data_IF_145882118198
#
_entry.id   IF_145882118198
#
_cell.length_a   1.000
_cell.length_b   1.000
_cell.length_c   1.000
_cell.angle_alpha   90.00
_cell.angle_beta   90.00
_cell.angle_gamma   90.00
#
_symmetry.space_group_name_H-M   'P 1'
#
loop_
_entity.id
_entity.type
_entity.pdbx_description
1 polymer ?
#
# COMPACT_ATOMS: atom_id res chain seq x y z
N UNK A 1 16.80 8.44 13.85
CA UNK A 1 15.16 8.73 13.44
C UNK A 1 15.57 8.29 12.07
N UNK A 2 14.60 7.28 11.84
CA UNK A 2 14.30 6.95 10.23
C UNK A 2 13.64 7.49 9.65
N UNK A 3 13.74 8.51 8.27
CA UNK A 3 12.92 9.50 7.56
C UNK A 3 12.55 8.17 6.22
N UNK A 4 11.13 8.08 6.04
CA UNK A 4 10.86 7.21 4.77
C UNK A 4 9.59 8.13 4.34
N UNK A 5 9.69 8.37 2.80
CA UNK A 5 8.87 8.80 2.00
C UNK A 5 7.93 8.06 1.26
N UNK A 6 6.91 8.41 0.99
CA UNK A 6 5.79 7.33 0.76
C UNK A 6 4.49 8.11 -0.06
N UNK A 7 4.38 7.04 -1.38
CA UNK A 7 3.39 7.18 -2.31
C UNK A 7 3.07 6.43 -2.64
N UNK A 8 1.70 6.57 -3.43
CA UNK A 8 0.63 5.83 -4.27
C UNK A 8 0.41 5.99 -5.86
N UNK A 9 0.39 5.13 -7.04
CA UNK A 9 -0.08 5.76 -7.71
C UNK A 9 -1.44 4.78 -8.20
N UNK A 10 -2.22 5.04 -9.29
CA UNK A 10 -3.26 4.12 -9.99
C UNK A 10 -3.82 4.86 -11.70
N UNK A 11 -3.00 4.22 -12.62
CA UNK A 11 -3.23 4.42 -13.96
C UNK A 11 -4.89 4.97 -13.86
N UNK A 12 -5.64 4.69 -13.73
CA UNK A 12 -6.95 4.85 -13.98
C UNK A 12 -7.87 4.64 -12.71
N UNK A 13 -8.46 6.53 -11.78
CA UNK A 13 -9.03 6.06 -10.28
C UNK A 13 -10.32 6.26 -10.44
N UNK A 14 -11.45 5.43 -9.83
CA UNK A 14 -11.06 3.86 -9.90
C UNK A 14 -10.59 3.06 -11.01
N UNK A 15 -10.41 1.93 -10.51
CA UNK A 15 -10.56 0.34 -11.11
C UNK A 15 -9.35 0.15 -12.22
N UNK A 16 -7.92 1.43 -12.38
CA UNK A 16 -6.73 0.67 -13.34
C UNK A 16 -5.55 0.12 -12.06
N UNK A 17 -4.80 0.00 -12.88
CA UNK A 17 -3.31 -1.17 -11.95
C UNK A 17 -3.24 0.14 -11.31
N UNK A 18 -2.48 -0.26 -10.19
CA UNK A 18 -2.23 0.31 -9.13
C UNK A 18 -0.65 0.02 -8.82
N UNK A 19 0.26 1.05 -8.19
CA UNK A 19 1.49 0.67 -7.35
C UNK A 19 2.09 1.77 -6.75
N UNK A 20 2.26 0.86 -5.61
CA UNK A 20 2.53 1.57 -4.11
C UNK A 20 4.39 2.06 -4.11
N UNK A 21 5.10 2.45 -3.12
CA UNK A 21 6.15 2.56 -2.70
C UNK A 21 6.72 3.65 -1.51
N UNK A 22 7.75 3.16 -1.05
CA UNK A 22 8.61 3.78 0.16
C UNK A 22 9.99 3.78 -0.43
N UNK A 23 10.59 5.24 -0.03
CA UNK A 23 11.66 5.83 -0.22
C UNK A 23 12.86 5.95 1.18
N UNK A 24 13.29 4.85 1.30
CA UNK A 24 13.83 5.76 2.84
C UNK A 24 15.25 6.43 2.73
N UNK A 25 15.24 7.79 3.70
CA UNK A 25 16.45 8.32 3.28
C UNK A 25 17.84 8.02 2.96
N UNK A 26 18.31 6.79 3.65
CA UNK A 26 19.31 6.04 3.65
C UNK A 26 19.53 5.69 2.20
N UNK A 27 18.55 5.64 1.15
CA UNK A 27 18.42 4.86 -0.29
C UNK A 27 18.11 3.75 -0.82
N UNK A 28 17.89 3.02 0.56
CA UNK A 28 16.79 1.69 0.39
C UNK A 28 15.62 2.06 -0.24
N UNK A 29 14.75 0.86 -1.18
CA UNK A 29 13.54 1.64 -1.19
C UNK A 29 12.65 -0.15 -1.65
N UNK A 30 11.64 0.01 -1.39
CA UNK A 30 10.52 -1.08 -2.20
C UNK A 30 9.46 -0.46 -2.63
N UNK A 31 8.90 -0.98 -3.90
CA UNK A 31 7.97 -0.65 -4.42
C UNK A 31 6.87 -2.36 -4.79
N UNK A 32 5.78 -1.99 -4.98
CA UNK A 32 4.96 -3.20 -5.72
C UNK A 32 3.49 -2.57 -5.90
N UNK A 33 2.51 -3.48 -6.91
CA UNK A 33 1.36 -2.97 -7.21
C UNK A 33 0.41 -4.43 -7.30
N UNK A 34 -0.70 -4.11 -7.99
CA UNK A 34 -1.88 -4.98 -8.26
C UNK A 34 -2.80 -4.18 -9.33
N UNK A 35 -3.36 -5.52 -10.26
CA UNK A 35 -4.17 -5.01 -11.85
C UNK A 35 -5.22 -4.33 -11.60
N UNK A 36 -5.96 -3.96 -10.09
CA UNK A 36 -6.69 -3.47 -10.03
C UNK A 36 -6.82 -2.33 -8.77
N UNK A 37 -7.31 -1.31 -8.61
CA UNK A 37 -7.51 -0.43 -6.93
C UNK A 37 -7.81 0.99 -7.20
N UNK A 38 -7.51 1.61 -6.37
CA UNK A 38 -8.01 3.02 -5.91
C UNK A 38 -6.59 4.02 -5.52
N UNK A 39 -6.46 5.29 -6.20
CA UNK A 39 -5.14 6.04 -5.48
C UNK A 39 -5.01 5.63 -4.00
N UNK A 40 -6.29 5.73 -3.43
CA UNK A 40 -6.14 5.58 -1.94
C UNK A 40 -5.42 4.02 -1.38
N UNK A 41 -5.77 3.38 -1.99
CA UNK A 41 -6.06 1.96 -2.04
C UNK A 41 -3.87 1.80 -1.44
N UNK A 42 -3.42 2.29 -2.72
CA UNK A 42 -2.13 2.24 -3.24
C UNK A 42 -1.21 3.70 -2.25
N UNK A 43 -1.71 4.58 -1.81
CA UNK A 43 -1.38 5.17 -0.76
C UNK A 43 -1.26 4.54 0.84
N UNK A 44 -2.55 4.09 1.13
CA UNK A 44 -2.15 3.17 2.43
C UNK A 44 -1.61 2.13 2.16
N UNK A 45 -1.45 1.42 1.35
CA UNK A 45 -0.41 0.27 1.32
C UNK A 45 1.14 0.46 1.51
N UNK A 46 1.43 1.97 0.56
CA UNK A 46 2.61 2.33 0.76
C UNK A 46 2.99 2.85 2.52
N UNK A 47 2.22 3.30 3.22
CA UNK A 47 2.56 3.46 4.10
C UNK A 47 2.50 2.02 5.14
N UNK A 48 1.65 0.94 4.78
CA UNK A 48 1.48 -0.17 5.48
C UNK A 48 2.99 -0.58 5.42
N UNK A 49 3.37 -0.85 4.23
CA UNK A 49 4.47 -1.53 3.57
C UNK A 49 5.97 -0.28 4.45
N UNK A 50 5.46 0.56 4.60
CA UNK A 50 6.87 1.17 5.29
C UNK A 50 6.94 0.86 6.51
N UNK A 51 5.84 0.83 7.09
CA UNK A 51 6.12 0.67 9.15
C UNK A 51 6.62 -1.17 8.62
N UNK A 52 6.28 -2.06 8.12
CA UNK A 52 6.57 -3.50 8.00
C UNK A 52 8.25 -3.24 7.58
N UNK A 53 8.36 -2.62 7.13
CA UNK A 53 9.77 -2.84 6.12
C UNK A 53 11.13 -1.97 7.71
N UNK A 54 10.47 -1.54 8.58
CA UNK A 54 10.92 -0.78 9.66
C UNK A 54 10.46 -1.49 11.23
N UNK A 55 10.66 -2.79 12.03
CA UNK A 55 10.50 -3.18 12.73
C UNK A 55 11.22 -2.79 14.33
N UNK A 56 12.19 -2.04 14.17
CA UNK A 56 13.17 -1.48 14.84
C UNK A 56 12.17 -1.10 16.36
N UNK A 57 12.97 -0.21 16.89
CA UNK A 57 12.94 0.92 18.25
C UNK A 57 13.12 2.24 17.60
N UNK A 58 13.59 2.21 16.99
CA UNK A 58 14.23 3.71 16.37
C UNK A 58 13.11 4.55 16.13
N UNK A 59 12.92 5.87 16.08
CA UNK A 59 11.64 6.71 16.21
C UNK A 59 11.47 6.39 14.25
N UNK A 60 10.31 6.32 13.93
CA UNK A 60 10.15 6.25 12.33
C UNK A 60 9.05 7.21 12.36
N UNK A 61 9.95 8.33 11.36
CA UNK A 61 9.10 9.66 10.38
C UNK A 61 8.36 8.68 8.89
N UNK A 62 7.51 9.25 8.73
CA UNK A 62 6.63 8.49 7.58
C UNK A 62 6.18 9.95 6.35
N UNK A 63 6.86 10.26 5.58
CA UNK A 63 6.12 12.08 4.98
C UNK A 63 5.88 11.20 3.45
N UNK A 64 3.89 12.33 3.51
CA UNK A 64 3.56 11.32 2.64
C UNK A 64 2.64 12.45 1.74
N UNK A 65 2.66 12.97 1.09
CA UNK A 65 1.71 14.29 0.55
C UNK A 65 -0.19 13.61 0.52
N UNK A 66 -0.18 12.84 0.57
CA UNK A 66 -1.55 12.24 0.82
C UNK A 66 -1.74 12.59 2.09
N UNK A 67 -2.84 13.37 2.49
CA UNK A 67 -3.48 13.96 3.35
C UNK A 67 -4.69 12.83 3.94
N UNK A 68 -5.14 12.02 3.30
CA UNK A 68 -5.55 10.72 3.46
C UNK A 68 -5.31 10.02 4.25
N UNK A 69 -4.03 9.31 3.81
CA UNK A 69 -3.25 8.65 4.37
C UNK A 69 -2.71 8.73 5.59
N UNK A 70 -2.38 9.75 5.72
CA UNK A 70 -1.72 10.47 6.73
C UNK A 70 -3.05 10.97 8.10
N UNK A 71 -3.90 11.18 7.44
CA UNK A 71 -5.27 11.51 8.46
C UNK A 71 -5.92 10.23 9.12
N UNK A 72 -5.98 8.88 8.16
CA UNK A 72 -6.41 7.61 8.38
C UNK A 72 -5.48 7.11 9.64
N UNK A 73 -3.97 7.22 9.21
CA UNK A 73 -2.99 6.37 9.97
C UNK A 73 -2.66 6.64 11.17
N UNK A 74 -3.42 8.26 11.44
CA UNK A 74 -2.96 9.06 12.55
C UNK A 74 -3.73 9.83 13.69
N UNK A 75 -5.43 10.32 12.79
CA UNK A 75 -6.00 11.35 13.17
C UNK A 75 -6.99 10.35 13.72
N UNK A 76 -7.88 10.24 12.63
CA UNK A 76 -9.11 9.46 12.36
C UNK A 76 -9.05 8.07 13.40
N UNK A 77 -8.31 7.48 13.39
CA UNK A 77 -8.10 6.15 13.77
C UNK A 77 -8.71 5.88 14.97
N UNK A 78 -8.40 6.51 15.72
CA UNK A 78 -8.54 7.21 17.28
C UNK A 78 -10.40 7.42 17.50
N UNK A 79 -10.84 7.86 16.82
CA UNK A 79 -12.08 8.26 16.34
C UNK A 79 -12.93 6.98 16.11
N UNK A 80 -12.41 6.69 15.37
CA UNK A 80 -13.30 5.26 14.86
C UNK A 80 -13.09 4.19 15.88
N UNK A 81 -11.76 3.70 16.23
CA UNK A 81 -12.07 2.84 17.41
C UNK A 81 -13.00 2.88 18.18
N UNK A 82 -12.93 4.36 18.91
CA UNK A 82 -14.38 4.61 20.17
C UNK A 82 -15.20 4.78 19.39
N UNK A 83 -15.68 4.35 18.34
CA UNK A 83 -17.11 4.32 17.47
C UNK A 83 -17.36 3.06 16.81
N UNK A 84 -16.61 2.19 17.24
CA UNK A 84 -16.77 0.50 16.51
C UNK A 84 -16.77 0.47 15.13
N UNK A 85 -15.37 1.39 14.61
CA UNK A 85 -15.21 1.38 13.26
C UNK A 85 -16.16 2.20 12.19
N UNK A 86 -16.58 3.37 12.74
CA UNK A 86 -17.59 4.28 11.99
C UNK A 86 -17.24 5.19 12.15
N UNK A 87 -17.51 5.95 11.07
CA UNK A 87 -17.40 7.25 10.45
C UNK A 87 -17.81 8.38 11.75
N UNK A 88 -17.62 9.99 11.87
CA UNK A 88 -18.65 10.89 12.69
C UNK A 88 -20.30 10.40 11.68
N UNK A 89 -20.21 10.24 10.74
CA UNK A 89 -22.18 10.72 10.43
C UNK A 89 -22.27 9.39 10.38
N UNK A 90 -21.56 8.22 11.22
CA UNK A 90 -22.19 6.71 11.41
C UNK A 90 -21.99 5.35 10.44
N UNK A 91 -21.25 5.67 9.43
CA UNK A 91 -21.15 5.15 8.13
C UNK A 91 -19.89 4.46 8.24
N UNK A 92 -19.68 3.48 7.42
CA UNK A 92 -18.59 2.94 7.53
C UNK A 92 -17.30 3.34 7.03
N UNK A 93 -16.07 2.76 7.29
CA UNK A 93 -15.13 3.58 7.09
C UNK A 93 -14.28 2.87 6.27
N UNK A 94 -13.83 4.24 5.14
CA UNK A 94 -13.64 3.26 3.51
C UNK A 94 -12.34 2.81 3.76
N UNK A 95 -12.00 1.70 2.96
CA UNK A 95 -10.34 0.97 3.53
C UNK A 95 -10.04 0.51 4.80
N UNK A 96 -11.56 0.31 5.49
CA UNK A 96 -11.45 -0.41 6.84
C UNK A 96 -10.15 -1.65 7.07
N UNK A 97 -10.19 -1.96 6.67
CA UNK A 97 -9.34 -3.32 6.68
C UNK A 97 -7.39 -3.02 6.45
N UNK A 98 -7.66 -2.04 5.63
CA UNK A 98 -5.69 -1.72 5.35
C UNK A 98 -5.81 -0.98 6.63
N UNK A 99 -6.93 0.18 7.17
CA UNK A 99 -6.23 0.74 7.97
C UNK A 99 -6.47 0.49 9.74
N UNK A 100 -7.34 -0.65 9.54
CA UNK A 100 -7.11 -1.52 10.76
C UNK A 100 -5.51 -2.12 10.64
N UNK A 101 -5.27 -2.72 9.91
CA UNK A 101 -3.62 -3.10 9.32
C UNK A 101 -2.73 -2.35 9.72
N UNK A 102 -2.87 -0.96 9.41
CA UNK A 102 -1.77 -0.04 9.52
C UNK A 102 -1.69 0.43 11.38
N UNK A 103 -3.19 0.42 11.91
CA UNK A 103 -3.09 0.78 12.99
C UNK A 103 -2.75 -0.60 14.12
N UNK A 104 -2.63 -1.78 13.51
CA UNK A 104 -1.72 -2.99 14.37
C UNK A 104 -0.45 -2.66 14.08
N UNK A 105 -0.12 -2.55 12.87
CA UNK A 105 1.22 -2.44 12.85
C UNK A 105 2.05 -1.26 13.72
N UNK A 106 1.75 -0.60 13.60
CA UNK A 106 2.12 1.29 14.76
C UNK A 106 1.74 0.67 15.87
N UNK A 107 0.66 0.03 15.98
CA UNK A 107 0.78 -0.72 17.75
C UNK A 107 1.77 -1.81 18.19
N UNK A 108 2.11 -2.56 16.94
CA UNK A 108 3.09 -3.29 17.72
C UNK A 108 4.64 -3.77 17.56
N UNK A 109 4.56 -2.26 16.71
CA UNK A 109 6.25 -1.79 16.53
C UNK A 109 6.23 -0.92 18.10
N UNK A 110 7.58 -1.26 18.27
CA UNK A 110 8.51 -1.11 19.39
C UNK A 110 8.46 0.17 19.55
N UNK A 111 8.40 0.78 18.89
CA UNK A 111 9.35 2.76 18.20
C UNK A 111 8.17 3.22 18.20
N UNK A 112 8.28 4.60 18.15
CA UNK A 112 7.15 5.23 17.78
C UNK A 112 7.04 6.00 16.42
N UNK A 113 6.17 5.52 15.69
CA UNK A 113 5.62 6.47 14.21
C UNK A 113 5.18 7.78 14.18
N UNK A 114 5.86 8.28 13.37
CA UNK A 114 4.94 9.82 13.55
C UNK A 114 4.91 10.27 12.08
N UNK A 115 3.59 11.38 11.61
CA UNK A 115 4.00 11.55 9.85
C UNK A 115 3.72 12.75 9.80
N UNK A 116 4.47 13.08 8.90
CA UNK A 116 4.65 14.75 8.05
C UNK A 116 4.15 14.80 6.71
N UNK A 117 3.08 15.68 6.78
CA UNK A 117 3.08 16.08 5.27
C UNK A 117 3.54 16.80 4.47
N UNK A 118 4.19 16.27 3.80
CA UNK A 118 4.65 17.32 2.62
C UNK A 118 4.10 17.40 1.38
N UNK A 119 4.51 18.38 1.04
CA UNK A 119 4.00 19.29 -0.56
C UNK A 119 3.87 18.25 -1.48
N UNK A 120 3.09 17.39 -2.38
CA UNK A 120 2.96 16.99 -3.28
C UNK A 120 3.50 18.52 -4.42
N UNK A 121 4.44 17.45 -5.90
CA UNK A 121 4.59 17.73 -6.68
C UNK A 121 6.36 18.99 -6.02
N UNK A 122 7.16 18.47 -7.25
CA UNK A 122 8.39 19.24 -7.02
C UNK A 122 8.89 19.95 -6.16
N UNK A 123 10.21 19.03 -5.33
CA UNK A 123 11.11 19.80 -4.44
C UNK A 123 11.64 18.57 -3.13
N UNK A 124 10.60 17.08 -3.38
CA UNK A 124 11.24 16.84 -2.04
C UNK A 124 11.68 15.30 -2.93
N UNK A 125 13.14 15.05 -2.60
CA UNK A 125 13.90 14.37 -3.51
C UNK A 125 13.35 12.98 -3.34
N UNK A 126 12.63 12.73 -2.05
CA UNK A 126 12.46 10.64 -1.42
C UNK A 126 11.61 10.96 -1.41
N UNK A 127 10.58 12.03 -1.55
CA UNK A 127 8.91 11.63 -2.72
C UNK A 127 8.64 11.70 -3.78
N UNK A 128 9.47 12.29 -4.36
CA UNK A 128 9.69 12.10 -5.84
C UNK A 128 10.01 11.05 -6.16
N UNK A 129 11.19 10.25 -5.18
CA UNK A 129 11.50 8.79 -5.38
C UNK A 129 10.31 8.25 -5.49
N UNK A 130 9.69 8.31 -4.62
CA UNK A 130 8.77 7.44 -4.26
C UNK A 130 7.70 7.09 -5.29
N UNK A 131 6.90 8.25 -5.77
CA UNK A 131 6.02 8.55 -6.87
C UNK A 131 6.73 7.95 -7.99
N UNK A 132 7.61 8.29 -8.44
CA UNK A 132 8.42 7.31 -9.63
C UNK A 132 8.40 6.14 -9.67
N UNK A 133 8.64 5.44 -8.46
CA UNK A 133 8.88 3.57 -8.09
C UNK A 133 7.27 3.17 -8.09
N UNK A 134 6.14 3.95 -7.63
CA UNK A 134 4.83 3.97 -7.25
C UNK A 134 4.59 3.79 -8.93
N UNK A 135 4.65 4.68 -9.68
CA UNK A 135 4.20 5.04 -10.92
C UNK A 135 4.28 3.81 -11.89
N UNK A 136 5.94 3.52 -11.62
CA UNK A 136 6.81 2.24 -12.26
C UNK A 136 6.12 0.96 -12.14
N UNK A 137 5.73 0.47 -10.91
CA UNK A 137 4.67 -0.61 -10.14
C UNK A 137 3.59 -0.52 -10.80
N UNK A 138 3.27 0.80 -10.89
CA UNK A 138 1.79 0.50 -11.37
C UNK A 138 1.68 0.41 -12.83
N UNK A 139 2.67 0.56 -13.54
CA UNK A 139 2.83 0.14 -15.47
C UNK A 139 3.50 -1.43 -15.40
N UNK A 140 3.81 -1.35 -14.63
CA UNK A 140 4.48 -2.69 -14.38
C UNK A 140 3.13 -4.16 -13.71
N UNK A 141 2.35 -3.78 -13.25
CA UNK A 141 1.15 -4.56 -12.79
C UNK A 141 0.14 -4.24 -14.04
N UNK A 142 0.07 -3.24 -14.46
CA UNK A 142 -0.97 -3.14 -15.67
C UNK A 142 -0.31 -4.45 -16.81
N UNK A 143 0.37 -4.37 -16.64
CA UNK A 143 1.31 -5.35 -17.95
C UNK A 143 1.39 -6.76 -17.52
N UNK A 144 0.99 -7.27 -16.39
CA UNK A 144 1.03 -8.32 -15.76
C UNK A 144 2.58 -8.86 -15.25
N UNK A 145 3.55 -8.16 -15.51
CA UNK A 145 5.20 -8.32 -15.06
C UNK A 145 4.86 -7.74 -13.23
N UNK A 146 4.01 -7.45 -12.63
CA UNK A 146 3.96 -7.32 -10.85
C UNK A 146 4.30 -8.27 -10.34
N UNK A 147 5.44 -8.66 -9.59
CA UNK A 147 6.38 -9.04 -9.07
C UNK A 147 7.28 -7.99 -8.25
N UNK A 148 7.61 -8.07 -6.45
CA UNK A 148 7.77 -7.42 -5.57
C UNK A 148 8.89 -7.06 -5.86
N UNK A 149 9.46 -5.88 -6.02
CA UNK A 149 10.89 -5.77 -6.55
C UNK A 149 11.46 -4.73 -5.13
N UNK A 150 12.29 -5.74 -4.33
CA UNK A 150 13.13 -4.94 -3.44
C UNK A 150 14.39 -4.73 -3.66
N UNK A 151 15.18 -3.53 -3.53
CA UNK A 151 16.40 -3.15 -3.40
C UNK A 151 17.36 -2.79 -1.72
N UNK A 152 16.66 -4.11 -1.04
CA UNK A 152 17.40 -4.21 0.19
C UNK A 152 18.86 -4.58 -0.40
N UNK A 153 19.51 -3.41 -0.24
CA UNK A 153 21.06 -3.98 0.20
C UNK A 153 21.18 -4.25 1.32
N UNK A 154 21.41 -5.56 1.56
CA UNK A 154 21.58 -6.51 2.84
C UNK A 154 22.71 -6.10 3.98
N UNK A 155 22.52 -5.23 4.45
CA UNK A 155 23.59 -5.20 5.95
C UNK A 155 22.98 -6.47 6.77
N UNK A 156 24.35 -7.32 6.94
CA UNK A 156 24.38 -8.81 7.91
C UNK A 156 23.35 -8.39 9.07
N UNK A 157 23.24 -9.94 9.13
CA UNK A 157 23.09 -10.62 10.59
C UNK A 157 21.84 -10.76 11.09
N UNK A 158 20.86 -11.66 11.63
CA UNK A 158 20.46 -12.29 12.58
C UNK A 158 19.15 -13.01 11.79
N UNK A 159 18.51 -14.62 13.05
CA UNK A 159 17.81 -15.14 11.80
C UNK A 159 16.07 -15.14 11.49
N UNK A 160 15.93 -15.14 11.06
CA UNK A 160 14.70 -15.34 10.67
C UNK A 160 13.18 -16.31 11.12
N UNK A 161 12.60 -15.41 12.15
CA UNK A 161 11.51 -17.09 12.55
C UNK A 161 10.44 -16.62 11.28
N UNK A 162 10.36 -17.83 10.47
CA UNK A 162 9.13 -17.84 9.92
C UNK A 162 8.00 -18.18 10.09
N UNK A 163 6.87 -17.19 9.31
CA UNK A 163 5.81 -17.44 9.67
C UNK A 163 5.21 -17.27 8.31
N UNK A 164 4.77 -18.44 7.96
CA UNK A 164 3.99 -18.61 6.23
C UNK A 164 2.45 -18.09 6.57
N UNK A 165 2.58 -16.88 5.88
CA UNK A 165 1.32 -16.38 5.66
C UNK A 165 0.55 -16.76 4.53
N UNK A 166 0.07 -18.08 4.19
CA UNK A 166 -0.65 -18.38 2.81
C UNK A 166 -1.84 -17.82 2.18
N UNK A 167 -1.33 -16.82 1.68
CA UNK A 167 -1.84 -16.59 0.28
C UNK A 167 -2.20 -17.43 -0.39
N UNK A 168 -3.58 -18.45 -0.15
CA UNK A 168 -3.85 -19.15 -1.60
C UNK A 168 -3.87 -18.72 -2.73
N UNK A 169 -3.86 -19.15 -4.05
CA UNK A 169 -4.18 -19.04 -5.15
C UNK A 169 -5.33 -19.58 -5.69
N UNK A 170 -6.41 -17.95 -5.51
CA UNK A 170 -7.76 -18.45 -5.83
C UNK A 170 -7.83 -19.17 -7.76
N UNK A 171 -7.92 -20.30 -7.35
CA UNK A 171 -7.85 -21.16 -8.83
C UNK A 171 -9.24 -20.77 -9.92
N UNK A 172 -9.23 -20.09 -10.86
CA UNK A 172 -9.82 -19.62 -12.17
C UNK A 172 -10.48 -20.96 -12.44
N UNK A 173 -12.01 -21.10 -11.64
CA UNK A 173 -13.02 -22.10 -12.55
C UNK A 173 -13.24 -21.64 -14.57
N UNK A 174 -12.87 -21.83 -15.16
CA UNK A 174 -13.23 -21.59 -16.14
C UNK A 174 -14.92 -22.21 -16.89
N UNK A 175 -16.10 -21.68 -16.90
CA UNK A 175 -17.10 -22.30 -17.07
C UNK A 175 -17.34 -21.92 -19.04
N UNK A 176 -17.40 -23.64 -19.51
CA UNK A 176 -17.37 -23.11 -21.01
C UNK A 176 -19.12 -22.32 -21.43
N UNK A 177 -18.87 -21.16 -22.34
CA UNK A 177 -19.83 -20.58 -23.23
C UNK A 177 -20.64 -21.67 -24.18
N UNK A 178 -21.39 -22.13 -23.81
CA UNK A 178 -22.37 -23.07 -24.50
C UNK A 178 -22.52 -21.65 -26.33
N UNK A 179 -21.76 -23.38 -27.30
CA UNK A 179 -22.49 -22.08 -28.51
C UNK A 179 -23.61 -21.56 -29.39
N UNK A 180 -23.73 -20.92 -29.98
CA UNK A 180 -24.79 -20.40 -30.86
C UNK A 180 -24.96 -21.69 -32.12
N UNK A 181 -26.40 -22.62 -31.99
CA UNK A 181 -27.16 -23.35 -32.67
C UNK A 181 -27.77 -22.10 -33.70
N UNK A 182 -27.02 -21.41 -34.58
CA UNK A 182 -28.05 -21.13 -35.98
C UNK A 182 -28.68 -22.31 -36.52
N UNK A 183 -29.63 -22.15 -36.83
CA UNK A 183 -30.53 -23.52 -38.15
C UNK A 183 -31.89 -22.30 -38.57
N UNK A 184 -32.07 -22.60 -39.66
CA UNK A 184 -32.85 -21.72 -40.35
C UNK A 184 -33.78 -23.04 -40.89
N UNK A 185 -35.29 -22.84 -41.61
CA UNK A 185 -36.09 -23.63 -42.32
C UNK A 185 -36.75 -24.88 -41.58
N UNK A 186 -38.50 -25.10 -41.29
CA UNK A 186 -39.26 -25.12 -42.13
C UNK A 186 -40.10 -24.46 -40.94
#
# INVERSE_FOLDING_TARGET
MITVSTDGSCLRNPGGAIGWAWANHDGTCASGGGPSGTNQVAELTAVLEAILAHPGDEPLRIEADSQYAIKCSSEWVHGWKRKGWRTASGGPVQNLALVQAIDRAIAERPGPVAFAWVRGHRGDRFNERADELAGIAAREARDGRGEHRSDVRRAATAPAHEVELALAPVAVTRQPVPDAVVETLF
#
